data_IF_439068882757
#
_entry.id   IF_439068882757
#
_cell.length_a   1.000
_cell.length_b   1.000
_cell.length_c   1.000
_cell.angle_alpha   90.00
_cell.angle_beta   90.00
_cell.angle_gamma   90.00
#
_symmetry.space_group_name_H-M   'P 1'
#
loop_
_entity.id
_entity.type
_entity.pdbx_description
1 polymer ?
#
# COMPACT_ATOMS: atom_id res chain seq x y z
N UNK A 1 17.54 -9.18 7.44
CA UNK A 1 17.60 -7.84 7.37
C UNK A 1 16.15 -7.56 8.24
N UNK A 2 16.51 -6.30 8.91
CA UNK A 2 15.03 -6.06 9.34
C UNK A 2 14.44 -5.21 8.48
N UNK A 3 14.10 -6.05 7.03
CA UNK A 3 12.81 -5.22 6.37
C UNK A 3 12.15 -4.70 7.35
N UNK A 4 11.73 -3.32 7.40
CA UNK A 4 11.38 -2.63 8.36
C UNK A 4 10.03 -2.38 7.17
N UNK A 5 8.93 -3.03 7.17
CA UNK A 5 8.02 -3.04 6.52
C UNK A 5 7.32 -1.81 6.43
N UNK A 6 7.63 -1.70 5.09
CA UNK A 6 7.16 0.10 4.67
C UNK A 6 5.24 0.04 4.50
N UNK A 7 5.31 0.63 5.45
CA UNK A 7 3.82 1.12 5.76
C UNK A 7 3.39 2.66 5.32
N UNK A 8 2.09 2.67 5.14
CA UNK A 8 1.30 3.79 4.83
C UNK A 8 1.42 4.06 6.38
N UNK A 9 1.51 5.82 6.32
CA UNK A 9 1.08 6.88 7.89
C UNK A 9 0.89 7.45 7.67
N UNK A 10 0.38 8.11 6.29
CA UNK A 10 -0.77 9.31 5.89
C UNK A 10 -1.56 8.95 4.79
N UNK A 11 -3.49 9.07 4.70
CA UNK A 11 -3.54 8.90 3.72
C UNK A 11 -4.47 10.32 3.26
N UNK A 12 -4.48 10.80 2.36
CA UNK A 12 -5.29 12.36 1.86
C UNK A 12 -6.22 11.77 0.66
N UNK A 13 -6.96 13.22 0.12
CA UNK A 13 -7.85 12.89 -0.92
C UNK A 13 -6.90 12.42 -2.08
N UNK A 14 -5.34 12.95 -2.56
CA UNK A 14 -4.66 13.48 -3.39
C UNK A 14 -3.53 12.44 -2.95
N UNK A 15 -3.38 12.01 -1.90
CA UNK A 15 -1.86 11.62 -1.96
C UNK A 15 -2.09 10.57 -0.89
N UNK A 16 -1.23 9.31 -0.44
CA UNK A 16 -0.57 8.72 0.60
C UNK A 16 0.94 8.98 0.76
N UNK A 17 1.30 8.54 1.97
CA UNK A 17 2.74 8.51 2.62
C UNK A 17 3.17 7.51 3.52
N UNK A 18 4.26 7.18 2.97
CA UNK A 18 5.07 6.03 3.21
C UNK A 18 5.90 6.24 4.67
N UNK A 19 5.75 5.03 5.40
CA UNK A 19 7.21 5.15 6.43
C UNK A 19 8.59 5.22 6.10
N UNK A 20 8.92 5.12 4.93
CA UNK A 20 10.27 5.43 3.95
C UNK A 20 10.37 6.77 3.90
N UNK A 21 9.34 7.56 4.11
CA UNK A 21 9.30 9.18 3.56
C UNK A 21 8.87 9.81 1.70
N UNK A 22 8.53 8.02 1.62
CA UNK A 22 7.74 8.37 -0.22
C UNK A 22 6.69 8.88 -0.13
N UNK A 23 6.15 9.61 -0.80
CA UNK A 23 5.27 10.24 -1.38
C UNK A 23 4.58 10.47 -2.11
N UNK A 24 3.35 9.62 -2.60
CA UNK A 24 2.53 9.28 -4.02
C UNK A 24 1.47 9.94 -4.17
N UNK A 25 0.91 10.52 -4.96
CA UNK A 25 0.11 11.49 -5.56
C UNK A 25 -0.93 10.07 -5.96
N UNK A 26 -2.58 10.27 -6.16
CA UNK A 26 -3.61 8.97 -6.07
C UNK A 26 -3.90 9.19 -8.15
N UNK A 27 -3.79 8.67 -9.12
CA UNK A 27 -4.32 8.83 -9.88
C UNK A 27 -5.58 9.55 -10.22
N UNK A 28 -6.41 9.12 -9.93
CA UNK A 28 -7.90 9.54 -9.22
C UNK A 28 -8.23 10.02 -7.65
N UNK A 29 -8.49 11.34 -7.02
CA UNK A 29 -8.62 11.90 -6.47
C UNK A 29 -9.91 10.60 -5.92
N UNK A 30 -9.56 10.26 -4.04
CA UNK A 30 -10.94 10.12 -3.79
C UNK A 30 -12.23 11.46 -3.02
N UNK A 31 -13.56 10.74 -3.12
CA UNK A 31 -14.69 11.86 -2.71
C UNK A 31 -14.46 12.27 -1.28
N UNK A 32 -14.31 13.30 -0.57
CA UNK A 32 -14.07 13.83 0.47
C UNK A 32 -14.89 13.09 1.65
N UNK A 33 -15.66 12.53 1.36
CA UNK A 33 -16.41 11.23 2.12
C UNK A 33 -16.09 9.95 2.28
N UNK A 34 -15.16 9.49 0.95
CA UNK A 34 -14.54 8.38 0.84
C UNK A 34 -13.43 8.46 0.78
N UNK A 35 -12.62 9.10 1.63
CA UNK A 35 -11.21 9.13 2.27
C UNK A 35 -10.81 7.42 2.85
N UNK A 36 -10.28 6.87 2.65
CA UNK A 36 -10.15 5.70 3.67
C UNK A 36 -9.31 5.63 4.46
N UNK A 37 -9.47 5.14 6.32
CA UNK A 37 -8.32 5.48 6.79
C UNK A 37 -7.25 4.62 6.61
N UNK A 38 -6.41 5.35 7.49
CA UNK A 38 -5.17 4.47 7.57
C UNK A 38 -5.41 3.31 7.20
N UNK A 39 -5.65 2.62 8.30
CA UNK A 39 -5.93 0.66 8.35
C UNK A 39 -6.41 0.12 7.28
N UNK A 40 -7.68 1.14 6.61
CA UNK A 40 -7.96 0.47 5.53
C UNK A 40 -7.46 0.19 4.20
N UNK A 41 -6.31 1.59 3.90
CA UNK A 41 -5.80 2.17 3.22
C UNK A 41 -4.22 0.96 2.65
N UNK A 42 -3.70 0.40 4.29
CA UNK A 42 -3.16 -0.25 4.49
C UNK A 42 -3.36 -1.77 4.01
N UNK A 43 -4.59 -2.58 3.75
CA UNK A 43 -4.70 -3.48 4.01
C UNK A 43 -4.86 -3.52 2.18
N UNK A 44 -5.05 -2.62 1.56
CA UNK A 44 -5.38 -2.23 -0.20
C UNK A 44 -3.77 -2.64 -0.68
N UNK A 45 -2.94 -1.35 0.10
CA UNK A 45 -1.78 -1.23 -0.04
C UNK A 45 -1.03 -2.81 -0.02
N UNK A 46 -1.19 -3.49 1.18
CA UNK A 46 -0.65 -4.82 1.43
C UNK A 46 -1.00 -5.57 0.17
N UNK A 47 -1.85 -6.14 0.21
CA UNK A 47 -2.96 -7.11 -1.22
C UNK A 47 -2.32 -6.56 -2.10
N UNK A 48 -2.21 -5.15 -2.92
CA UNK A 48 -1.63 -4.74 -4.38
C UNK A 48 -0.11 -5.04 -4.46
N UNK A 49 0.63 -4.81 -3.25
CA UNK A 49 2.18 -5.13 -3.08
C UNK A 49 2.15 -6.42 -3.16
N UNK A 50 1.50 -7.47 -2.70
CA UNK A 50 1.61 -9.02 -2.32
C UNK A 50 1.15 -9.50 -4.10
N UNK A 51 0.43 -9.03 -4.44
CA UNK A 51 -0.01 -8.96 -6.21
C UNK A 51 1.17 -8.96 -7.26
N UNK A 52 1.89 -7.35 -7.07
CA UNK A 52 2.48 -7.03 -7.97
C UNK A 52 4.31 -7.20 -7.87
N UNK A 53 4.39 -7.94 -6.28
CA UNK A 53 5.30 -9.03 -6.43
C UNK A 53 5.26 -10.27 -7.00
N UNK A 54 4.43 -10.79 -7.24
CA UNK A 54 4.18 -12.14 -7.90
C UNK A 54 4.54 -11.95 -9.27
N UNK A 55 4.04 -10.77 -9.63
CA UNK A 55 3.86 -10.39 -11.26
C UNK A 55 5.48 -10.53 -11.58
N UNK A 56 6.57 -10.82 -11.08
CA UNK A 56 8.22 -9.72 -11.75
C UNK A 56 8.98 -11.11 -11.04
N UNK A 57 8.20 -12.46 -10.48
CA UNK A 57 9.28 -13.78 -9.97
C UNK A 57 8.50 -14.98 -9.76
N UNK A 58 8.88 -15.96 -10.42
CA UNK A 58 7.91 -17.07 -10.70
C UNK A 58 8.15 -17.73 -9.09
N UNK A 59 7.45 -18.86 -8.72
CA UNK A 59 6.99 -19.76 -7.37
C UNK A 59 7.74 -19.60 -6.36
N UNK A 60 6.85 -19.24 -5.24
CA UNK A 60 7.00 -19.92 -3.80
C UNK A 60 5.58 -19.55 -3.06
N UNK A 61 5.22 -20.70 -3.61
CA UNK A 61 4.77 -22.07 -2.72
C UNK A 61 4.30 -21.98 -1.29
N UNK A 62 3.32 -22.24 -0.58
CA UNK A 62 3.16 -22.71 0.94
C UNK A 62 2.38 -22.01 1.71
N UNK A 63 0.47 -21.91 1.29
CA UNK A 63 0.26 -22.19 2.79
C UNK A 63 0.03 -23.62 2.90
N UNK A 64 0.22 -23.92 4.40
CA UNK A 64 -0.27 -25.03 4.85
C UNK A 64 -1.09 -25.13 5.57
#
# INVERSE_FOLDING_TARGET
MNEDAVKVIKVTRTEFELSDGRIYEHPLPFEPDEVPTVEEFQEFYDHWKNILSFGNGGKASNYG
#
